data_IF_356432959140
#
_entry.id   IF_356432959140
#
_cell.length_a   1.000
_cell.length_b   1.000
_cell.length_c   1.000
_cell.angle_alpha   90.00
_cell.angle_beta   90.00
_cell.angle_gamma   90.00
#
_symmetry.space_group_name_H-M   'P 1'
#
loop_
_entity.id
_entity.type
_entity.pdbx_description
1 polymer ?
#
# COMPACT_ATOMS: atom_id res chain seq x y z
N UNK A 1 -46.99 7.30 -15.88
CA UNK A 1 -46.70 6.11 -15.90
C UNK A 1 -44.89 6.76 -16.14
N UNK A 2 -43.91 7.17 -15.93
CA UNK A 2 -42.79 7.06 -16.16
C UNK A 2 -41.64 5.94 -14.92
N UNK A 3 -40.84 5.08 -15.76
CA UNK A 3 -40.34 4.06 -15.29
C UNK A 3 -39.20 4.37 -14.28
N UNK A 4 -38.82 4.74 -12.80
CA UNK A 4 -37.44 4.82 -12.20
C UNK A 4 -36.65 4.03 -12.37
N UNK A 5 -35.99 4.25 -13.82
CA UNK A 5 -34.50 3.57 -13.73
C UNK A 5 -34.02 4.17 -13.31
N UNK A 6 -33.27 3.82 -11.24
CA UNK A 6 -32.26 4.57 -10.48
C UNK A 6 -31.01 3.38 -11.47
N UNK A 7 -30.26 4.24 -12.20
CA UNK A 7 -28.82 3.42 -13.07
C UNK A 7 -28.18 3.88 -12.58
N UNK A 8 -27.66 2.51 -11.52
CA UNK A 8 -26.46 2.77 -10.98
C UNK A 8 -25.48 2.85 -11.29
N UNK A 9 -25.05 4.01 -11.69
CA UNK A 9 -23.58 4.68 -12.33
C UNK A 9 -22.62 3.68 -11.20
N UNK A 10 -21.36 3.19 -12.06
CA UNK A 10 -20.22 2.83 -11.31
C UNK A 10 -19.75 4.08 -10.62
N UNK A 11 -19.32 3.31 -9.28
CA UNK A 11 -18.88 4.52 -8.38
C UNK A 11 -17.31 5.49 -8.90
N UNK A 12 -16.62 4.85 -9.99
CA UNK A 12 -15.89 5.88 -11.28
C UNK A 12 -16.65 7.14 -11.50
N UNK A 13 -17.58 6.55 -12.04
CA UNK A 13 -18.31 7.93 -12.83
C UNK A 13 -18.83 8.45 -11.88
N UNK A 14 -19.43 8.26 -10.16
CA UNK A 14 -19.73 8.99 -9.10
C UNK A 14 -18.56 10.03 -8.95
N UNK A 15 -17.40 9.60 -8.91
CA UNK A 15 -16.19 9.77 -8.13
C UNK A 15 -15.49 11.39 -9.59
N UNK A 16 -15.86 10.51 -10.75
CA UNK A 16 -15.43 11.77 -11.85
C UNK A 16 -16.54 12.90 -11.49
N UNK A 17 -17.41 12.31 -11.60
CA UNK A 17 -18.61 13.64 -11.47
C UNK A 17 -18.33 14.64 -9.90
N UNK A 18 -17.92 14.22 -9.12
CA UNK A 18 -17.58 15.02 -7.74
C UNK A 18 -16.36 15.67 -7.90
N UNK A 19 -15.09 15.11 -8.63
CA UNK A 19 -14.70 15.66 -9.42
C UNK A 19 -14.38 16.80 -10.21
N UNK A 20 -15.12 16.57 -10.91
CA UNK A 20 -15.47 17.90 -12.10
C UNK A 20 -16.68 18.74 -11.01
N UNK A 21 -17.23 18.33 -10.36
CA UNK A 21 -17.51 19.29 -9.91
C UNK A 21 -17.00 20.35 -8.50
N UNK A 22 -15.45 19.21 -8.03
CA UNK A 22 -14.41 20.00 -7.89
C UNK A 22 -14.08 20.76 -8.33
N UNK A 23 -13.10 20.73 -9.21
CA UNK A 23 -12.80 21.67 -10.61
C UNK A 23 -13.46 22.44 -10.78
N UNK A 24 -14.92 23.08 -10.82
CA UNK A 24 -15.64 24.14 -11.05
C UNK A 24 -15.61 24.81 -9.38
N UNK A 25 -15.34 24.53 -8.34
CA UNK A 25 -15.53 25.00 -7.26
C UNK A 25 -14.06 25.83 -7.10
N UNK A 26 -12.97 25.04 -7.52
CA UNK A 26 -11.74 25.37 -7.23
C UNK A 26 -11.25 27.00 -7.41
N UNK A 27 -12.28 27.46 -8.06
CA UNK A 27 -11.86 29.20 -8.88
C UNK A 27 -12.20 30.39 -7.31
N UNK A 28 -12.10 29.30 -6.05
CA UNK A 28 -12.61 30.55 -4.90
C UNK A 28 -11.38 30.20 -4.01
N UNK A 29 -10.79 28.93 -3.89
CA UNK A 29 -9.60 28.32 -2.85
C UNK A 29 -8.35 29.00 -2.77
N UNK A 30 -7.86 29.36 -1.58
CA UNK A 30 -6.39 29.83 -1.56
C UNK A 30 -6.00 28.34 -1.40
N UNK A 31 -5.13 27.81 -2.10
CA UNK A 31 -4.24 26.41 -1.85
C UNK A 31 -3.24 26.82 -0.49
N UNK A 32 -3.77 26.36 0.41
CA UNK A 32 -2.90 25.60 1.54
C UNK A 32 -1.91 24.08 1.08
N UNK A 33 -1.06 24.07 0.06
CA UNK A 33 -0.84 22.36 -0.40
C UNK A 33 -0.23 22.09 0.49
N UNK A 34 -0.90 21.00 1.01
CA UNK A 34 -0.47 20.36 2.11
C UNK A 34 0.93 19.17 1.92
N UNK A 35 1.98 19.54 2.34
CA UNK A 35 3.69 19.25 2.04
C UNK A 35 2.97 17.75 1.48
N UNK A 36 3.80 17.43 -0.02
CA UNK A 36 3.89 16.02 -0.56
C UNK A 36 4.13 15.08 1.18
N UNK A 37 3.42 13.29 0.99
CA UNK A 37 3.83 13.07 2.01
C UNK A 37 4.85 12.22 2.39
N UNK A 38 5.82 12.49 1.48
CA UNK A 38 7.31 12.67 1.26
C UNK A 38 8.19 13.88 2.49
N UNK A 39 7.23 14.70 1.99
CA UNK A 39 7.92 16.36 3.04
C UNK A 39 7.85 16.17 4.44
N UNK A 40 6.39 15.56 4.52
CA UNK A 40 5.92 15.32 5.31
C UNK A 40 6.18 14.09 6.44
N UNK A 41 6.72 13.23 5.58
CA UNK A 41 7.14 12.17 6.60
C UNK A 41 8.31 12.66 6.91
N UNK A 42 9.64 13.56 6.27
CA UNK A 42 10.73 13.89 6.25
C UNK A 42 10.80 14.97 7.22
N UNK A 43 9.58 15.76 8.25
CA UNK A 43 9.50 16.65 8.88
C UNK A 43 9.06 16.18 10.56
N UNK A 44 8.34 14.92 10.24
CA UNK A 44 7.77 14.35 11.29
C UNK A 44 8.74 13.14 12.12
N UNK A 45 10.06 13.13 11.16
CA UNK A 45 10.94 12.28 11.52
C UNK A 45 10.81 10.75 11.10
N UNK A 46 9.81 10.78 10.93
CA UNK A 46 9.09 9.20 9.74
C UNK A 46 9.69 9.18 8.14
N UNK A 47 10.80 10.11 7.75
CA UNK A 47 11.88 10.08 6.61
C UNK A 47 12.93 8.66 7.45
N UNK A 48 12.33 7.87 7.89
CA UNK A 48 13.07 6.65 8.03
C UNK A 48 12.82 5.79 7.17
N UNK A 49 13.56 6.36 5.70
CA UNK A 49 14.20 5.24 4.82
C UNK A 49 15.76 5.16 6.45
N UNK A 50 14.69 4.20 7.38
CA UNK A 50 15.94 3.54 7.79
C UNK A 50 16.34 2.94 7.19
N UNK A 51 17.93 3.04 6.31
CA UNK A 51 18.50 2.11 5.84
C UNK A 51 18.43 0.46 6.36
N UNK A 52 17.32 -0.07 6.16
CA UNK A 52 16.83 -1.50 6.62
C UNK A 52 18.22 -2.26 6.80
N UNK A 53 18.55 -2.52 7.58
CA UNK A 53 20.23 -3.34 7.90
C UNK A 53 19.33 -4.54 7.15
N UNK A 54 19.41 -4.82 5.74
CA UNK A 54 19.02 -6.15 4.63
C UNK A 54 19.87 -7.50 5.09
N UNK A 55 21.04 -7.26 6.08
CA UNK A 55 22.17 -8.71 6.50
C UNK A 55 22.85 -8.33 7.48
N UNK A 56 23.12 -9.34 8.55
CA UNK A 56 24.04 -9.38 9.50
C UNK A 56 25.66 -9.22 9.16
N UNK A 57 25.48 -9.89 6.86
CA UNK A 57 27.00 -9.91 6.43
C UNK A 57 26.84 -8.85 5.30
N UNK A 58 28.16 -8.15 5.28
CA UNK A 58 28.42 -7.24 4.90
C UNK A 58 28.37 -7.61 2.94
N UNK A 59 27.78 -7.11 1.91
CA UNK A 59 27.87 -6.91 0.76
C UNK A 59 29.17 -7.26 0.38
N UNK A 60 29.63 -7.71 -0.67
CA UNK A 60 31.06 -7.89 -1.60
C UNK A 60 30.96 -6.03 -2.44
N UNK A 61 32.38 -6.59 -2.43
CA UNK A 61 32.37 -4.96 -3.51
C UNK A 61 32.12 -5.11 -4.54
N UNK A 62 31.78 -6.03 -5.36
CA UNK A 62 30.79 -6.60 -6.46
C UNK A 62 29.59 -6.19 -6.13
N UNK A 63 29.40 -6.92 -5.06
CA UNK A 63 27.42 -7.04 -4.67
C UNK A 63 27.06 -5.54 -4.48
N UNK A 64 28.11 -4.36 -3.84
CA UNK A 64 27.77 -2.95 -3.71
C UNK A 64 27.93 -2.24 -4.91
N UNK A 65 28.55 -2.60 -5.93
CA UNK A 65 28.52 -2.06 -7.42
C UNK A 65 27.08 -2.65 -7.74
N UNK A 66 27.07 -3.57 -7.85
CA UNK A 66 25.67 -4.05 -8.82
C UNK A 66 24.65 -3.62 -7.79
N UNK A 67 24.13 -3.57 -6.97
CA UNK A 67 23.19 -2.80 -6.02
C UNK A 67 22.94 -1.51 -6.14
N UNK A 68 24.68 -0.50 -6.41
CA UNK A 68 25.01 0.87 -6.87
C UNK A 68 23.41 1.17 -8.02
N UNK A 69 24.10 0.09 -9.08
CA UNK A 69 23.65 -0.01 -10.67
C UNK A 69 22.22 -0.22 -10.24
N UNK A 70 21.89 -1.08 -10.04
CA UNK A 70 20.52 -1.87 -10.14
C UNK A 70 19.30 0.04 -9.43
N UNK A 71 20.06 -0.24 -8.29
CA UNK A 71 19.52 1.09 -7.14
C UNK A 71 19.25 2.54 -8.45
N UNK A 72 19.80 2.91 -8.91
CA UNK A 72 20.13 3.99 -10.50
C UNK A 72 19.02 3.92 -11.57
N UNK A 73 19.53 2.96 -11.99
CA UNK A 73 18.54 2.35 -13.13
C UNK A 73 16.99 2.21 -12.99
N UNK A 74 16.56 1.54 -11.61
CA UNK A 74 15.67 1.32 -10.75
C UNK A 74 14.74 2.76 -10.73
N UNK A 75 15.48 3.50 -10.23
CA UNK A 75 15.10 5.33 -9.93
C UNK A 75 14.38 5.50 -10.94
N UNK A 76 15.84 5.17 -12.23
CA UNK A 76 15.19 6.02 -13.33
C UNK A 76 14.02 5.24 -14.46
N UNK A 77 13.30 4.67 -13.60
CA UNK A 77 11.99 3.40 -14.14
C UNK A 77 12.83 2.74 -15.38
N UNK A 78 13.86 2.11 -15.41
CA UNK A 78 14.46 1.56 -16.63
C UNK A 78 14.47 0.11 -16.19
N UNK A 79 13.58 -0.81 -15.93
CA UNK A 79 13.42 -2.30 -15.60
C UNK A 79 13.81 -2.96 -16.46
N UNK A 80 14.41 -2.51 -18.06
CA UNK A 80 15.14 -4.01 -18.75
C UNK A 80 16.56 -3.44 -18.04
N UNK A 81 17.11 -2.60 -17.98
CA UNK A 81 18.22 -2.16 -17.09
C UNK A 81 18.60 -3.36 -16.00
N UNK A 82 17.54 -2.63 -15.05
CA UNK A 82 17.26 -3.90 -13.85
C UNK A 82 17.79 -5.29 -13.85
N UNK A 83 16.30 -5.92 -15.03
CA UNK A 83 16.25 -7.24 -15.18
C UNK A 83 17.99 -7.36 -15.90
N UNK A 84 18.20 -6.84 -16.75
CA UNK A 84 20.04 -7.50 -17.47
C UNK A 84 20.97 -7.48 -16.22
N UNK A 85 21.05 -6.46 -14.92
CA UNK A 85 22.16 -6.86 -14.45
C UNK A 85 21.74 -7.77 -13.56
N UNK A 86 20.57 -8.05 -13.31
CA UNK A 86 19.91 -9.54 -12.44
C UNK A 86 20.58 -10.43 -13.07
N UNK A 87 19.72 -10.68 -14.10
CA UNK A 87 20.18 -12.04 -15.12
C UNK A 87 21.73 -12.70 -15.00
N UNK A 88 22.47 -11.36 -15.06
CA UNK A 88 24.07 -11.89 -14.73
C UNK A 88 24.38 -11.78 -13.73
N UNK A 89 23.42 -12.10 -12.41
CA UNK A 89 23.93 -12.15 -11.06
C UNK A 89 23.40 -13.50 -10.72
N UNK A 90 24.88 -14.27 -10.37
CA UNK A 90 24.84 -16.07 -9.60
C UNK A 90 25.28 -16.05 -7.82
N UNK A 91 25.07 -14.69 -7.06
CA UNK A 91 25.34 -14.60 -5.95
C UNK A 91 24.16 -14.63 -4.75
N UNK A 92 24.40 -15.05 -4.07
CA UNK A 92 23.45 -15.67 -3.07
C UNK A 92 22.92 -14.00 -1.85
N UNK A 93 23.69 -13.06 -2.70
CA UNK A 93 23.35 -11.87 -1.25
C UNK A 93 21.99 -11.05 -1.33
N UNK A 94 21.32 -11.24 -0.18
CA UNK A 94 19.75 -11.03 -0.24
C UNK A 94 19.33 -9.47 -0.23
N UNK A 95 20.70 -8.68 -0.16
CA UNK A 95 20.19 -7.31 -0.26
C UNK A 95 19.86 -6.88 -1.80
N UNK A 96 20.23 -7.73 -2.99
CA UNK A 96 20.24 -7.34 -4.30
C UNK A 96 18.85 -7.90 -4.85
N UNK A 97 18.32 -9.08 -4.37
CA UNK A 97 17.31 -9.53 -4.37
C UNK A 97 15.87 -8.39 -3.99
N UNK A 98 16.37 -8.22 -2.56
CA UNK A 98 15.80 -7.42 -2.34
C UNK A 98 15.06 -5.70 -3.11
N UNK A 99 16.55 -5.26 -3.28
CA UNK A 99 16.47 -3.99 -4.54
C UNK A 99 15.47 -4.22 -5.58
N UNK A 100 15.85 -5.60 -6.38
CA UNK A 100 15.50 -6.18 -7.78
C UNK A 100 13.64 -6.19 -7.40
N UNK A 101 13.35 -6.95 -6.57
CA UNK A 101 12.24 -6.98 -6.21
C UNK A 101 11.16 -5.58 -5.60
N UNK A 102 11.72 -4.72 -5.25
CA UNK A 102 11.50 -3.32 -4.72
C UNK A 102 10.78 -2.52 -6.21
N UNK A 103 12.06 -2.86 -6.65
CA UNK A 103 11.93 -1.69 -8.47
C UNK A 103 10.87 -2.72 -9.12
N UNK A 104 10.62 -3.92 -8.77
CA UNK A 104 9.25 -4.82 -10.03
C UNK A 104 8.46 -4.11 -9.57
N UNK A 105 8.20 -4.09 -7.80
CA UNK A 105 7.10 -3.73 -7.67
C UNK A 105 6.38 -2.18 -7.71
N UNK A 106 7.39 -1.36 -7.70
CA UNK A 106 7.48 -0.39 -8.26
C UNK A 106 6.86 0.38 -9.24
N UNK A 107 7.89 -1.02 -10.44
CA UNK A 107 7.07 -0.14 -11.90
C UNK A 107 6.49 -1.25 -12.20
N UNK A 108 5.61 -1.65 -11.38
CA UNK A 108 4.60 -2.46 -11.67
C UNK A 108 4.71 -4.13 -12.34
N UNK A 109 5.81 -4.21 -12.48
CA UNK A 109 6.94 -5.71 -13.06
C UNK A 109 6.17 -7.13 -12.16
N UNK A 110 5.10 -6.89 -11.90
CA UNK A 110 4.82 -7.75 -10.40
C UNK A 110 5.15 -9.19 -10.80
N UNK A 111 4.47 -9.84 -12.14
CA UNK A 111 5.24 -10.91 -12.45
C UNK A 111 6.56 -11.66 -12.37
N UNK A 112 7.43 -10.34 -12.41
CA UNK A 112 8.78 -10.48 -12.57
C UNK A 112 9.39 -10.60 -11.23
N UNK A 113 9.01 -9.11 -10.71
CA UNK A 113 9.23 -9.77 -8.74
C UNK A 113 8.60 -10.82 -8.24
N UNK A 114 7.82 -11.73 -8.89
CA UNK A 114 7.22 -12.88 -8.51
C UNK A 114 8.51 -13.96 -8.38
N UNK A 115 9.05 -13.83 -9.81
CA UNK A 115 9.96 -14.72 -10.44
C UNK A 115 11.17 -14.39 -9.20
N UNK A 116 11.74 -13.79 -9.69
CA UNK A 116 12.95 -13.04 -8.33
C UNK A 116 12.73 -13.95 -6.79
N UNK A 117 11.05 -13.25 -6.59
CA UNK A 117 11.16 -14.18 -4.90
C UNK A 117 11.00 -15.42 -4.82
N UNK A 118 10.99 -16.07 -6.01
CA UNK A 118 10.47 -18.13 -6.48
C UNK A 118 12.34 -18.41 -6.58
N UNK A 119 13.22 -17.49 -7.47
CA UNK A 119 14.20 -17.88 -7.73
C UNK A 119 15.49 -18.00 -6.11
N UNK A 120 15.07 -16.60 -4.74
CA UNK A 120 15.38 -16.56 -3.97
C UNK A 120 15.06 -17.74 -2.88
N UNK A 121 13.50 -17.93 -3.08
CA UNK A 121 13.15 -19.53 -2.13
C UNK A 121 14.03 -20.88 -2.31
N UNK A 122 14.21 -21.25 -4.01
CA UNK A 122 14.31 -22.45 -4.61
C UNK A 122 16.13 -22.57 -4.21
N UNK A 123 16.42 -21.20 -4.18
CA UNK A 123 18.00 -20.78 -3.94
C UNK A 123 18.64 -20.73 -2.08
N UNK A 124 17.25 -21.50 -1.52
CA UNK A 124 17.14 -21.47 0.09
C UNK A 124 18.16 -20.45 0.79
N UNK A 125 17.71 -18.89 0.09
CA UNK A 125 18.41 -17.88 1.21
C UNK A 125 17.44 -17.56 2.04
N UNK A 126 18.06 -17.82 3.13
CA UNK A 126 17.72 -16.95 4.38
C UNK A 126 17.34 -15.69 4.17
N UNK A 127 15.51 -15.21 4.39
CA UNK A 127 14.71 -14.22 4.49
C UNK A 127 14.76 -13.70 5.63
N UNK A 128 14.44 -12.26 5.54
CA UNK A 128 14.20 -11.26 6.58
C UNK A 128 12.91 -10.56 6.60
N UNK A 129 12.34 -9.77 7.39
CA UNK A 129 10.82 -9.52 7.64
C UNK A 129 10.80 -8.28 6.20
N UNK A 130 11.84 -6.99 5.76
CA UNK A 130 11.67 -6.49 4.67
C UNK A 130 11.85 -7.13 3.08
N UNK A 131 12.39 -8.76 3.06
CA UNK A 131 11.58 -9.33 1.56
C UNK A 131 10.56 -9.81 1.83
N UNK A 132 10.44 -10.74 3.37
CA UNK A 132 9.02 -11.41 3.37
C UNK A 132 7.51 -9.90 3.03
N UNK A 133 8.03 -8.56 3.85
CA UNK A 133 6.97 -7.83 3.45
C UNK A 133 7.01 -7.39 1.95
N UNK A 134 7.72 -7.23 1.33
CA UNK A 134 7.59 -7.16 -0.39
C UNK A 134 6.95 -8.25 -0.89
N UNK A 135 7.45 -9.36 -0.80
CA UNK A 135 7.04 -11.02 -1.30
C UNK A 135 5.35 -10.95 -0.79
N UNK A 136 5.22 -10.57 0.22
CA UNK A 136 3.71 -10.58 0.70
C UNK A 136 2.90 -9.59 -0.26
N UNK A 137 3.71 -8.16 -0.37
CA UNK A 137 2.74 -7.03 -1.53
C UNK A 137 2.90 -7.55 -2.66
N UNK A 138 3.67 -8.44 -3.79
CA UNK A 138 4.16 -9.02 -4.92
C UNK A 138 3.24 -9.59 -5.18
N UNK A 139 2.77 -10.88 -4.27
CA UNK A 139 1.54 -11.75 -4.57
C UNK A 139 0.10 -11.65 -4.12
N UNK A 140 -0.02 -10.88 -3.36
CA UNK A 140 -1.04 -9.53 -3.00
C UNK A 140 -1.88 -9.57 -4.54
N UNK A 141 -0.95 -8.73 -4.98
CA UNK A 141 -1.13 -7.92 -6.19
C UNK A 141 -1.55 -9.06 -7.88
N UNK A 142 -1.07 -10.34 -7.37
CA UNK A 142 -1.07 -11.42 -8.54
C UNK A 142 -2.18 -12.26 -7.87
N UNK A 143 -2.99 -11.85 -6.65
CA UNK A 143 -4.50 -12.61 -6.21
C UNK A 143 -4.14 -13.89 -5.83
N UNK A 144 -2.51 -14.43 -5.86
CA UNK A 144 -2.24 -15.67 -4.90
C UNK A 144 -2.16 -15.91 -3.72
N UNK A 145 -3.65 -16.08 -3.55
CA UNK A 145 -3.82 -15.96 -1.70
C UNK A 145 -2.73 -17.58 -0.63
N UNK A 146 -2.75 -18.45 -1.67
CA UNK A 146 -1.93 -19.74 -0.48
C UNK A 146 -0.40 -18.66 -0.70
N UNK A 147 -0.01 -18.41 -1.67
CA UNK A 147 1.44 -18.13 -1.89
C UNK A 147 1.47 -16.63 -0.40
N UNK A 148 0.53 -15.94 -0.34
CA UNK A 148 0.34 -14.96 0.68
C UNK A 148 0.52 -15.42 2.22
N UNK A 149 -0.55 -16.72 2.34
CA UNK A 149 -0.52 -17.10 3.94
C UNK A 149 1.35 -18.18 3.92
N UNK A 150 1.39 -18.51 2.85
CA UNK A 150 2.82 -19.49 2.90
C UNK A 150 3.96 -18.55 3.11
N UNK A 151 4.13 -17.44 2.51
CA UNK A 151 4.74 -16.23 2.75
C UNK A 151 4.96 -15.63 4.25
N UNK A 152 3.54 -15.47 4.65
CA UNK A 152 3.08 -14.95 5.89
C UNK A 152 3.82 -16.04 7.40
N UNK A 153 3.26 -17.25 7.04
CA UNK A 153 3.89 -18.70 8.24
C UNK A 153 5.15 -18.52 8.31
N UNK A 154 6.06 -18.48 6.99
CA UNK A 154 7.34 -18.00 6.79
C UNK A 154 8.06 -16.96 7.64
N UNK A 155 7.58 -15.80 7.85
CA UNK A 155 7.74 -14.80 8.34
C UNK A 155 7.46 -15.00 9.81
N UNK A 156 6.39 -15.01 10.30
CA UNK A 156 5.69 -15.61 11.43
C UNK A 156 7.07 -16.59 12.69
N UNK A 157 7.45 -17.72 11.58
CA UNK A 157 8.47 -18.17 12.22
C UNK A 157 10.16 -17.81 12.36
N UNK A 158 10.05 -16.75 11.46
CA UNK A 158 11.34 -16.41 11.52
C UNK A 158 11.65 -15.46 12.51
N UNK A 159 10.64 -14.08 12.34
CA UNK A 159 10.43 -12.97 12.45
C UNK A 159 9.70 -12.18 13.05
N UNK A 160 9.60 -11.22 14.52
CA UNK A 160 9.11 -10.55 15.20
C UNK A 160 8.02 -9.69 14.29
N UNK A 161 7.20 -9.74 14.81
CA UNK A 161 5.82 -8.53 14.12
C UNK A 161 6.38 -6.90 14.12
N UNK A 162 6.57 -6.44 12.79
CA UNK A 162 7.67 -4.72 13.24
C UNK A 162 6.34 -4.19 12.43
N UNK A 163 6.10 -3.02 11.96
CA UNK A 163 5.74 -2.19 11.78
C UNK A 163 5.58 -2.71 10.21
N UNK A 164 6.32 -2.73 9.50
CA UNK A 164 6.55 -3.11 7.60
C UNK A 164 5.93 -4.55 7.91
N UNK A 165 6.34 -5.31 8.30
CA UNK A 165 5.69 -6.16 8.25
C UNK A 165 4.28 -6.77 8.68
N UNK A 166 3.86 -5.78 9.64
CA UNK A 166 2.57 -5.63 9.91
C UNK A 166 1.63 -5.04 8.44
N UNK A 167 2.27 -3.92 8.28
CA UNK A 167 1.40 -3.09 7.34
C UNK A 167 1.27 -3.88 5.53
N UNK A 168 2.83 -4.09 5.68
CA UNK A 168 2.61 -5.71 4.56
C UNK A 168 1.74 -6.75 4.09
N UNK A 169 1.16 -7.22 5.57
CA UNK A 169 -0.02 -8.25 5.53
C UNK A 169 -1.19 -7.70 5.71
N UNK A 170 -1.54 -6.19 5.87
CA UNK A 170 -2.60 -5.66 5.80
C UNK A 170 -2.92 -5.23 4.24
N UNK A 171 -1.88 -4.16 4.12
CA UNK A 171 -1.65 -4.41 2.37
C UNK A 171 -2.01 -6.03 2.22
N UNK A 172 -2.02 -7.04 2.20
CA UNK A 172 -2.18 -8.29 1.00
C UNK A 172 -3.59 -8.21 1.88
N UNK A 173 -3.99 -8.30 2.75
CA UNK A 173 -5.43 -8.18 2.90
C UNK A 173 -6.25 -7.39 2.37
N UNK A 174 -6.28 -5.83 2.18
CA UNK A 174 -6.60 -5.06 1.23
C UNK A 174 -6.64 -5.45 -0.52
N UNK A 175 -5.92 -5.84 -1.40
CA UNK A 175 -5.30 -6.40 -2.12
C UNK A 175 -6.80 -7.77 -2.18
N UNK A 176 -7.30 -8.21 -1.24
CA UNK A 176 -7.57 -9.63 -1.31
C UNK A 176 -9.42 -8.96 -0.87
N UNK A 177 -9.58 -8.02 -0.57
CA UNK A 177 -11.14 -7.76 0.27
C UNK A 177 -11.01 -8.44 1.87
N UNK A 178 -10.06 -9.00 2.11
CA UNK A 178 -9.96 -9.65 3.70
C UNK A 178 -9.74 -8.95 4.84
N UNK A 179 -11.38 -8.36 5.21
CA UNK A 179 -11.21 -7.11 6.58
C UNK A 179 -10.98 -7.91 7.98
N UNK A 180 -11.51 -9.06 7.81
CA UNK A 180 -11.15 -9.88 9.25
C UNK A 180 -9.80 -9.98 9.35
N UNK A 181 -8.84 -10.62 8.45
CA UNK A 181 -7.51 -10.52 8.65
C UNK A 181 -6.96 -9.56 8.73
N UNK A 182 -7.39 -8.01 7.95
CA UNK A 182 -6.86 -7.10 8.35
C UNK A 182 -7.19 -6.53 9.40
N UNK A 183 -8.62 -6.94 9.83
CA UNK A 183 -8.65 -6.17 11.84
C UNK A 183 -7.46 -7.03 12.77
N UNK A 184 -7.58 -8.43 12.40
CA UNK A 184 -6.36 -9.63 13.41
C UNK A 184 -5.05 -8.99 13.43
N UNK A 185 -4.96 -8.46 12.35
CA UNK A 185 -3.33 -7.85 12.54
C UNK A 185 -3.35 -6.19 13.10
N UNK A 186 -4.37 -5.38 13.04
CA UNK A 186 -4.53 -4.38 13.85
C UNK A 186 -4.48 -4.42 15.11
N UNK A 187 -5.23 -5.53 15.92
CA UNK A 187 -5.59 -6.09 16.81
C UNK A 187 -4.18 -6.70 17.49
N UNK A 188 -3.40 -7.37 16.78
CA UNK A 188 -2.18 -8.19 16.95
C UNK A 188 -1.03 -7.08 17.46
N UNK A 189 -1.03 -5.89 16.54
CA UNK A 189 -0.41 -4.97 16.45
C UNK A 189 -0.66 -4.00 17.86
N UNK A 190 -1.78 -3.80 18.55
CA UNK A 190 -1.91 -3.57 19.84
C UNK A 190 -1.80 -4.62 20.65
N UNK A 191 -1.61 -5.70 20.70
CA UNK A 191 -1.26 -6.36 21.81
C UNK A 191 0.36 -6.51 21.89
N UNK A 192 1.38 -6.26 20.69
CA UNK A 192 2.32 -6.20 20.74
C UNK A 192 2.82 -5.05 21.09
N UNK A 193 2.33 -3.74 21.02
CA UNK A 193 2.72 -2.33 21.16
C UNK A 193 3.54 -1.60 19.94
N UNK A 194 3.55 -2.45 18.83
CA UNK A 194 3.62 -2.08 17.33
C UNK A 194 2.79 -1.03 17.07
N UNK A 195 3.55 0.26 16.70
CA UNK A 195 2.89 1.55 16.40
C UNK A 195 2.14 1.42 14.93
N UNK A 196 0.79 2.14 15.69
CA UNK A 196 -0.11 2.02 14.33
C UNK A 196 0.29 3.64 12.98
N UNK A 197 0.49 3.56 12.00
CA UNK A 197 0.37 4.59 11.39
C UNK A 197 -0.89 4.63 10.66
N UNK A 198 -1.13 6.10 9.85
CA UNK A 198 -2.50 6.50 8.94
C UNK A 198 -2.03 5.44 7.72
N UNK A 199 -1.31 4.84 7.13
CA UNK A 199 -1.34 3.61 6.08
C UNK A 199 -1.69 2.62 6.55
N UNK A 200 -1.17 1.83 7.66
CA UNK A 200 -1.84 0.69 8.27
C UNK A 200 -3.43 0.74 7.96
N UNK A 201 -3.90 1.90 8.19
CA UNK A 201 -5.19 2.28 8.80
C UNK A 201 -6.28 2.08 7.45
N UNK A 202 -5.07 3.01 6.66
CA UNK A 202 -5.47 3.55 5.05
C UNK A 202 -6.03 1.86 4.39
N UNK A 203 -5.07 1.28 4.60
CA UNK A 203 -4.93 -0.03 4.33
C UNK A 203 -6.10 -1.00 4.69
N UNK A 204 -6.49 -1.18 5.82
CA UNK A 204 -7.86 -1.68 6.18
C UNK A 204 -8.68 -0.74 5.82
N UNK A 205 -9.32 0.23 5.76
CA UNK A 205 -9.94 0.65 4.97
C UNK A 205 -9.96 0.28 3.54
N UNK A 206 -9.06 0.39 3.06
CA UNK A 206 -9.38 -0.65 1.71
C UNK A 206 -9.50 -1.27 1.67
N UNK A 207 -9.43 -2.75 2.39
CA UNK A 207 -9.85 -3.49 2.72
C UNK A 207 -11.15 -4.01 2.61
N UNK A 208 -12.10 -2.88 3.78
CA UNK A 208 -13.28 -2.97 3.44
C UNK A 208 -14.31 -2.16 1.82
N UNK A 209 -13.28 -1.78 1.37
CA UNK A 209 -13.57 -1.32 -0.02
C UNK A 209 -13.36 -2.52 -0.82
N UNK A 210 -12.43 -3.27 -0.98
CA UNK A 210 -12.65 -4.15 -1.89
C UNK A 210 -12.98 -5.44 -1.73
N UNK A 211 -13.62 -5.10 -0.22
CA UNK A 211 -14.48 -6.16 0.00
C UNK A 211 -15.82 -6.54 -0.68
N UNK A 212 -16.35 -7.92 -1.33
CA UNK A 212 -17.55 -8.38 -1.38
C UNK A 212 -18.43 -7.51 -1.23
N UNK A 213 -19.85 -6.94 -1.53
CA UNK A 213 -20.76 -6.07 -0.91
C UNK A 213 -20.25 -4.73 -0.43
N UNK A 214 -18.66 -4.54 0.08
CA UNK A 214 -18.39 -3.27 0.86
C UNK A 214 -18.70 -3.42 2.10
N UNK A 215 -18.15 -2.76 2.72
CA UNK A 215 -18.22 -2.69 4.27
C UNK A 215 -18.18 -1.30 4.44
N UNK A 216 -18.89 -0.60 5.12
CA UNK A 216 -19.44 0.85 5.13
C UNK A 216 -18.95 0.84 6.43
N UNK A 217 -19.75 0.26 7.41
CA UNK A 217 -19.73 0.12 8.65
C UNK A 217 -18.34 -0.21 9.24
N UNK A 218 -17.64 -1.00 8.71
CA UNK A 218 -16.10 -1.76 9.28
C UNK A 218 -15.16 -0.53 8.70
N UNK A 219 -15.74 0.29 7.66
CA UNK A 219 -15.04 1.64 7.45
C UNK A 219 -14.98 2.75 8.22
N UNK A 220 -16.26 2.71 8.67
CA UNK A 220 -16.60 4.09 9.80
C UNK A 220 -16.19 3.88 11.06
N UNK A 221 -16.04 2.43 11.58
CA UNK A 221 -14.90 1.86 12.73
C UNK A 221 -13.71 2.26 12.69
N UNK A 222 -13.09 1.86 11.66
CA UNK A 222 -11.52 2.08 11.03
C UNK A 222 -11.22 3.59 11.06
N UNK A 223 -12.08 4.73 10.55
CA UNK A 223 -11.85 5.83 9.88
C UNK A 223 -12.09 6.19 11.85
N UNK A 224 -12.96 5.91 12.58
CA UNK A 224 -12.98 6.70 13.71
C UNK A 224 -11.94 6.14 14.96
N UNK A 225 -11.22 4.78 14.46
CA UNK A 225 -10.36 4.39 15.20
C UNK A 225 -8.94 5.18 14.69
N UNK A 226 -8.52 5.90 13.56
CA UNK A 226 -7.67 6.53 13.10
C UNK A 226 -7.88 7.69 14.02
N UNK A 227 -8.71 8.18 14.29
CA UNK A 227 -9.17 9.51 15.17
C UNK A 227 -8.72 9.37 16.22
N UNK A 228 -8.64 8.06 17.00
CA UNK A 228 -9.28 8.04 18.47
C UNK A 228 -7.49 7.74 18.71
N UNK A 229 -7.05 7.25 17.30
CA UNK A 229 -4.98 7.14 17.70
C UNK A 229 -4.29 8.83 17.61
N UNK A 230 -5.12 9.56 17.38
CA UNK A 230 -4.38 10.86 17.26
C UNK A 230 -4.02 11.12 15.59
N UNK A 231 -4.21 10.07 15.21
CA UNK A 231 -3.55 10.30 13.83
C UNK A 231 -4.44 11.01 12.51
N UNK A 232 -4.09 11.69 12.13
CA UNK A 232 -4.81 12.75 11.12
C UNK A 232 -5.15 11.74 9.64
N UNK A 233 -6.80 12.10 9.08
CA UNK A 233 -6.74 11.65 7.60
C UNK A 233 -6.23 12.53 6.95
N UNK A 234 -5.45 11.46 6.15
CA UNK A 234 -4.71 12.26 4.56
C UNK A 234 -6.42 12.19 3.24
N UNK A 235 -5.33 12.35 2.49
CA UNK A 235 -6.58 12.48 0.78
C UNK A 235 -6.64 10.89 0.80
N UNK A 236 -5.76 10.02 0.87
CA UNK A 236 -5.78 8.39 0.39
C UNK A 236 -6.72 7.96 1.81
N UNK A 237 -7.14 8.58 2.95
CA UNK A 237 -7.75 7.88 3.99
C UNK A 237 -9.35 8.36 3.68
N UNK A 238 -10.01 9.34 2.83
CA UNK A 238 -11.01 9.60 2.55
C UNK A 238 -11.02 9.60 1.32
N UNK A 239 -10.41 8.83 0.10
CA UNK A 239 -10.44 8.50 -0.76
C UNK A 239 -11.01 6.54 -0.80
N UNK A 240 -9.86 6.20 0.19
CA UNK A 240 -10.78 4.51 0.47
C UNK A 240 -11.58 4.35 1.14
N UNK A 241 -12.30 5.47 1.95
CA UNK A 241 -13.48 5.96 3.09
C UNK A 241 -14.57 5.84 2.29
N UNK A 242 -14.63 6.67 0.56
CA UNK A 242 -15.90 6.95 -0.06
C UNK A 242 -15.80 5.90 -0.72
N UNK A 243 -14.56 5.11 -1.91
CA UNK A 243 -14.34 3.61 -1.98
C UNK A 243 -15.53 2.62 -1.08
N UNK A 244 -15.14 2.47 -0.03
CA UNK A 244 -16.00 1.72 0.61
C UNK A 244 -17.36 1.98 1.03
N UNK A 245 -17.63 3.07 0.83
CA UNK A 245 -19.59 3.39 1.14
C UNK A 245 -19.61 3.24 -0.56
N UNK A 246 -18.88 2.63 -1.53
CA UNK A 246 -19.71 3.28 -3.17
C UNK A 246 -21.44 2.21 -3.26
N UNK A 247 -21.44 1.44 -2.44
CA UNK A 247 -22.75 0.81 -2.26
C UNK A 247 -23.75 1.50 -1.34
N UNK A 248 -23.23 2.45 -0.35
CA UNK A 248 -23.70 3.12 0.77
C UNK A 248 -24.63 4.51 0.30
N UNK A 249 -25.57 4.88 1.20
CA UNK A 249 -26.22 5.89 0.89
C UNK A 249 -25.23 7.34 0.32
N UNK A 250 -25.96 7.84 -0.88
CA UNK A 250 -25.46 9.29 -1.08
C UNK A 250 -25.03 10.07 -0.30
N UNK A 251 -25.81 10.16 0.73
CA UNK A 251 -25.58 11.08 2.21
C UNK A 251 -24.37 10.86 2.50
N UNK A 252 -24.18 9.80 2.90
CA UNK A 252 -22.97 9.29 3.36
C UNK A 252 -21.15 9.29 2.68
N UNK A 253 -21.56 9.09 1.48
CA UNK A 253 -20.43 9.56 0.25
C UNK A 253 -20.83 10.93 0.17
N UNK A 254 -21.31 12.01 0.13
CA UNK A 254 -21.44 13.54 0.29
C UNK A 254 -21.07 14.14 1.81
N UNK A 255 -21.54 13.35 2.66
CA UNK A 255 -20.42 13.70 3.97
C UNK A 255 -19.03 13.26 4.07
N UNK A 256 -19.05 12.52 3.70
CA UNK A 256 -17.33 11.68 3.60
C UNK A 256 -16.61 13.03 3.03
N UNK A 257 -16.83 13.86 1.59
CA UNK A 257 -16.24 14.26 0.38
C UNK A 257 -16.34 15.69 1.06
N UNK A 258 -17.42 16.22 1.61
CA UNK A 258 -17.65 17.47 2.38
C UNK A 258 -16.52 17.45 3.07
N UNK A 259 -16.07 16.56 4.55
CA UNK A 259 -15.26 17.26 5.33
C UNK A 259 -14.28 17.00 4.82
N UNK A 260 -13.40 16.43 3.81
CA UNK A 260 -12.38 16.48 2.73
C UNK A 260 -12.12 17.73 2.58
N UNK A 261 -13.35 17.90 1.80
CA UNK A 261 -13.70 19.76 1.37
C UNK A 261 -12.98 20.56 2.81
N UNK A 262 -13.66 20.47 3.48
CA UNK A 262 -13.77 21.45 4.68
C UNK A 262 -11.94 21.47 5.25
N UNK A 263 -11.61 20.33 5.58
CA UNK A 263 -10.13 20.44 5.75
C UNK A 263 -8.87 20.70 4.86
N UNK A 264 -9.19 21.33 4.14
CA UNK A 264 -8.55 21.82 2.70
C UNK A 264 -7.70 20.11 2.35
N UNK A 265 -8.59 19.07 1.80
CA UNK A 265 -7.67 18.03 1.32
C UNK A 265 -8.45 17.81 0.14
N UNK A 266 -7.54 17.74 -1.05
CA UNK A 266 -7.88 16.97 -2.46
C UNK A 266 -7.76 15.58 -2.49
N UNK A 267 -9.06 15.08 -3.21
CA UNK A 267 -9.06 13.69 -3.41
C UNK A 267 -7.70 13.61 -4.78
N UNK A 268 -7.06 11.87 -4.26
CA UNK A 268 -6.28 11.80 -4.53
C UNK A 268 -6.15 11.29 -6.40
N UNK A 269 -5.83 11.59 -6.95
CA UNK A 269 -5.96 11.39 -8.94
C UNK A 269 -5.49 10.13 -8.98
N UNK A 270 -4.67 10.07 -8.20
CA UNK A 270 -4.12 8.15 -8.41
C UNK A 270 -5.32 6.97 -8.65
N UNK A 271 -6.03 7.24 -7.92
CA UNK A 271 -7.66 5.82 -8.19
C UNK A 271 -7.72 6.20 -9.63
N UNK A 272 -7.40 6.65 -10.50
CA UNK A 272 -7.83 6.48 -11.63
C UNK A 272 -7.29 5.39 -12.56
N UNK A 273 -6.20 5.19 -11.99
CA UNK A 273 -4.82 3.94 -11.90
C UNK A 273 -5.36 2.78 -11.18
N UNK A 274 -5.77 1.84 -11.96
CA UNK A 274 -5.99 0.36 -11.11
C UNK A 274 -5.33 -0.11 -10.29
N UNK A 275 -4.35 0.78 -9.75
CA UNK A 275 -2.38 -0.07 -9.32
C UNK A 275 -2.21 0.49 -8.00
N UNK A 276 -2.47 0.16 -7.27
CA UNK A 276 -2.05 0.40 -5.65
C UNK A 276 -1.89 -0.80 -5.08
#
# INVERSE_FOLDING_TARGET
>A
MIPRFVVHLPWRTMLIVLLFQFERDLAGFSVRRQKPLRLVKKEAGLSHTKKVDISDRPLSKDGKLLLSKITEAGSRGDWWQVQKLFAGYAGTELPIFHAVMQHAFNLEQIRAGAEVYRKLCAMKIPQNAPTFSIGLKIFARLGLRDDVEDIWKKARATCELDEYLAGARIFAAAAHGDVPTAASILDEMNKTGVQKSVWHINSAIRACWEAEGKNDNAADFLFQYLRSLGLEPDDITYTCLIGAYSDASLQKIQAAYQEMKIRGIMPTTALLKPTW
#
